data_IF_853440278443
#
_entry.id   IF_853440278443
#
_cell.length_a   1.000
_cell.length_b   1.000
_cell.length_c   1.000
_cell.angle_alpha   90.00
_cell.angle_beta   90.00
_cell.angle_gamma   90.00
#
_symmetry.space_group_name_H-M   'P 1'
#
loop_
_entity.id
_entity.type
_entity.pdbx_description
1 polymer ?
#
# COMPACT_ATOMS: atom_id res chain seq x y z
N UNK A 1 7.46 -21.49 20.00
CA UNK A 1 7.91 -20.48 18.68
C UNK A 1 9.43 -19.80 18.94
N UNK A 2 10.16 -20.48 17.98
CA UNK A 2 11.40 -19.48 17.63
C UNK A 2 11.55 -18.18 17.27
N UNK A 3 12.55 -17.65 17.19
CA UNK A 3 12.76 -16.01 17.35
C UNK A 3 12.56 -15.50 16.06
N UNK A 4 12.54 -16.28 14.89
CA UNK A 4 12.59 -15.91 13.80
C UNK A 4 10.83 -15.73 13.11
N UNK A 5 9.95 -16.63 14.11
CA UNK A 5 8.80 -16.63 13.63
C UNK A 5 7.85 -14.90 14.50
N UNK A 6 8.78 -14.58 15.12
CA UNK A 6 8.23 -13.09 15.84
C UNK A 6 8.55 -12.10 14.13
N UNK A 7 9.20 -12.40 13.36
CA UNK A 7 9.77 -11.59 11.83
C UNK A 7 8.42 -11.75 11.08
N UNK A 8 7.67 -13.15 11.14
CA UNK A 8 6.20 -13.18 10.37
C UNK A 8 4.91 -11.91 10.76
N UNK A 9 5.34 -11.57 12.12
CA UNK A 9 4.28 -10.56 12.89
C UNK A 9 4.27 -9.43 12.51
N UNK A 10 5.98 -8.52 12.14
CA UNK A 10 6.29 -7.36 12.45
C UNK A 10 5.17 -7.01 11.01
N UNK A 11 5.30 -7.47 10.16
CA UNK A 11 4.49 -6.65 8.66
C UNK A 11 2.46 -6.21 9.83
N UNK A 12 2.11 -7.79 9.80
CA UNK A 12 0.83 -6.92 10.24
C UNK A 12 0.99 -6.36 11.94
N UNK A 13 1.54 -6.11 12.73
CA UNK A 13 1.84 -5.55 13.58
C UNK A 13 1.75 -3.96 13.33
N UNK A 14 2.64 -3.69 12.09
CA UNK A 14 2.74 -2.35 11.74
C UNK A 14 1.48 -2.01 10.84
N UNK A 15 0.88 -2.63 10.08
CA UNK A 15 -0.60 -2.52 9.89
C UNK A 15 -1.71 -1.97 10.76
N UNK A 16 -1.18 -2.40 11.99
CA UNK A 16 -2.39 -2.22 12.87
C UNK A 16 -2.46 -0.98 13.57
N UNK A 17 -0.99 -0.36 13.68
CA UNK A 17 -0.40 0.57 14.75
C UNK A 17 -0.29 1.71 13.56
N UNK A 18 -0.38 1.58 12.20
CA UNK A 18 -0.05 2.53 11.51
C UNK A 18 -1.47 2.65 10.36
N UNK A 19 -1.46 1.64 9.92
CA UNK A 19 -2.06 1.48 8.51
C UNK A 19 -4.08 1.55 8.81
N UNK A 20 -4.65 0.39 9.72
CA UNK A 20 -5.40 0.59 10.23
C UNK A 20 -6.45 2.10 10.58
N UNK A 21 -5.49 2.68 11.81
CA UNK A 21 -5.76 3.98 12.47
C UNK A 21 -5.87 4.52 11.09
N UNK A 22 -4.97 5.14 10.16
CA UNK A 22 -5.14 6.11 9.03
C UNK A 22 -5.65 6.20 8.57
N UNK A 23 -6.44 4.93 7.97
CA UNK A 23 -7.78 4.58 6.80
C UNK A 23 -8.97 5.08 7.84
N UNK A 24 -9.16 4.73 9.09
CA UNK A 24 -10.20 5.22 9.70
C UNK A 24 -9.94 6.79 9.78
N UNK A 25 -8.80 7.52 10.01
CA UNK A 25 -8.92 8.89 10.01
C UNK A 25 -9.24 9.62 8.23
N UNK A 26 -8.30 8.63 7.35
CA UNK A 26 -8.53 9.81 6.25
C UNK A 26 -10.20 9.07 5.89
N UNK A 27 -10.53 8.23 5.22
CA UNK A 27 -12.02 7.99 5.52
C UNK A 27 -13.18 8.57 6.21
N UNK A 28 -12.69 9.13 7.31
CA UNK A 28 -13.69 10.37 8.33
C UNK A 28 -13.39 11.56 7.43
N UNK A 29 -12.01 11.79 6.82
CA UNK A 29 -12.02 13.19 6.55
C UNK A 29 -12.34 13.56 4.88
N UNK A 30 -12.66 12.27 4.19
CA UNK A 30 -12.95 12.30 3.25
C UNK A 30 -14.41 12.52 3.03
N UNK A 31 -15.44 12.01 4.27
CA UNK A 31 -16.97 11.97 4.60
C UNK A 31 -16.73 13.56 4.90
N UNK A 32 -16.19 13.96 5.62
CA UNK A 32 -16.35 15.67 6.08
C UNK A 32 -16.20 16.20 4.77
N UNK A 33 -14.91 16.19 4.12
CA UNK A 33 -14.71 16.91 2.67
C UNK A 33 -16.06 16.79 1.72
N UNK A 34 -16.88 15.47 1.78
CA UNK A 34 -17.94 15.50 1.09
C UNK A 34 -19.10 16.27 1.03
N UNK A 35 -19.56 16.00 3.22
CA UNK A 35 -20.26 16.71 3.48
C UNK A 35 -20.20 18.25 3.23
N UNK A 36 -19.46 18.58 3.50
CA UNK A 36 -19.03 20.05 3.38
C UNK A 36 -19.19 20.61 2.08
N UNK A 37 -18.79 19.87 1.21
CA UNK A 37 -19.27 20.53 -0.19
C UNK A 37 -20.82 20.36 -0.79
N UNK A 38 -21.59 19.22 -0.47
CA UNK A 38 -23.29 18.84 -0.34
C UNK A 38 -23.56 20.53 0.07
N UNK A 39 -23.21 21.17 1.47
CA UNK A 39 -23.92 22.31 2.26
C UNK A 39 -23.41 23.30 1.19
N UNK A 40 -22.05 23.21 0.79
CA UNK A 40 -21.85 24.84 0.09
C UNK A 40 -22.71 24.88 -0.99
N UNK A 41 -22.73 23.63 -1.68
CA UNK A 41 -23.88 23.66 -3.16
C UNK A 41 -25.49 23.71 -2.62
N UNK A 42 -25.46 23.31 -1.91
CA UNK A 42 -27.00 24.04 -1.34
C UNK A 42 -27.24 25.27 -0.84
N UNK A 43 -26.49 25.75 -1.05
CA UNK A 43 -26.09 26.96 -0.25
C UNK A 43 -26.02 27.77 1.05
N UNK A 44 -26.02 26.57 1.81
CA UNK A 44 -26.15 26.58 3.43
C UNK A 44 -24.78 26.40 3.77
N UNK A 45 -24.90 27.26 5.11
CA UNK A 45 -23.59 27.70 5.88
C UNK A 45 -22.70 26.08 6.51
N UNK A 46 -22.00 25.25 6.11
CA UNK A 46 -21.37 24.09 6.59
C UNK A 46 -21.15 24.55 8.12
N UNK A 47 -21.24 23.59 8.54
CA UNK A 47 -20.24 23.79 10.31
C UNK A 47 -19.00 23.20 10.14
N UNK A 48 -18.77 22.36 8.99
CA UNK A 48 -17.62 21.61 8.70
C UNK A 48 -16.30 22.67 8.32
N UNK A 49 -15.48 22.46 9.17
CA UNK A 49 -14.21 23.41 9.10
C UNK A 49 -13.41 23.45 7.27
N UNK A 50 -13.28 24.79 6.93
CA UNK A 50 -12.75 24.23 5.03
C UNK A 50 -11.43 23.55 5.07
N UNK A 51 -10.39 23.48 6.33
CA UNK A 51 -9.72 22.79 6.42
C UNK A 51 -9.77 21.29 5.97
N UNK A 52 -10.50 20.57 6.41
CA UNK A 52 -11.53 19.12 6.33
C UNK A 52 -10.17 18.33 5.11
N UNK A 53 -10.44 19.28 3.75
CA UNK A 53 -10.03 18.88 2.54
C UNK A 53 -8.41 18.56 2.49
N UNK A 54 -7.56 19.62 3.47
CA UNK A 54 -6.28 19.78 3.12
C UNK A 54 -5.95 18.37 4.11
N UNK A 55 -6.58 17.99 5.29
CA UNK A 55 -5.75 17.38 6.39
C UNK A 55 -6.34 15.83 5.71
N UNK A 56 -7.45 15.76 4.50
CA UNK A 56 -8.04 14.30 4.12
C UNK A 56 -6.30 14.28 3.43
N UNK A 57 -6.10 14.95 2.54
CA UNK A 57 -4.75 14.80 1.77
C UNK A 57 -3.65 14.52 2.42
N UNK A 58 -3.39 15.27 3.07
CA UNK A 58 -2.14 15.30 4.38
C UNK A 58 -2.10 13.73 4.78
N UNK A 59 -2.94 13.55 5.43
CA UNK A 59 -3.12 11.71 6.04
C UNK A 59 -3.39 10.76 5.30
N UNK A 60 -4.21 11.23 3.89
CA UNK A 60 -3.88 10.07 2.52
C UNK A 60 -2.31 9.99 2.32
N UNK A 61 -1.50 11.10 2.28
CA UNK A 61 -0.55 10.82 1.65
C UNK A 61 0.49 9.64 2.97
N UNK A 62 0.50 10.24 3.94
CA UNK A 62 1.17 9.11 5.48
C UNK A 62 0.39 7.55 4.67
N UNK A 63 -0.71 7.40 4.67
CA UNK A 63 -1.25 6.31 4.84
C UNK A 63 -0.80 5.64 3.61
N UNK A 64 -1.13 6.05 1.99
CA UNK A 64 -0.11 5.35 1.01
C UNK A 64 1.47 5.19 1.28
N UNK A 65 2.09 5.67 1.76
CA UNK A 65 3.48 5.79 2.02
C UNK A 65 3.62 4.06 3.03
N UNK A 66 2.82 4.19 4.14
CA UNK A 66 2.56 3.54 5.31
C UNK A 66 2.47 1.97 4.59
N UNK A 67 1.13 2.24 3.43
CA UNK A 67 1.00 0.82 3.12
C UNK A 67 2.54 0.35 2.28
N UNK A 68 3.03 1.00 1.25
CA UNK A 68 4.06 0.98 0.58
C UNK A 68 4.99 0.04 1.27
N UNK A 69 5.16 1.23 2.76
CA UNK A 69 6.35 0.68 3.54
C UNK A 69 6.14 -0.88 4.31
N UNK A 70 4.73 -1.32 4.48
CA UNK A 70 4.52 -2.28 5.28
C UNK A 70 4.28 -3.42 4.22
N UNK A 71 4.26 -3.01 2.79
CA UNK A 71 3.99 -3.89 1.83
C UNK A 71 5.61 -4.62 1.68
N UNK A 72 6.38 -3.50 1.60
CA UNK A 72 8.10 -4.16 1.65
C UNK A 72 8.56 -4.80 2.82
N UNK A 73 8.08 -4.40 3.88
CA UNK A 73 8.23 -5.14 4.96
C UNK A 73 7.92 -6.45 5.16
N UNK A 74 6.61 -7.06 4.28
CA UNK A 74 5.78 -8.10 3.87
C UNK A 74 6.64 -8.89 3.17
N UNK A 75 7.24 -8.41 2.10
CA UNK A 75 8.06 -9.09 1.02
C UNK A 75 9.28 -9.52 1.58
N UNK A 76 9.84 -8.39 2.49
CA UNK A 76 11.46 -8.76 3.14
C UNK A 76 11.62 -10.09 3.77
N UNK A 77 10.50 -10.01 4.59
CA UNK A 77 10.64 -11.77 4.97
C UNK A 77 10.71 -12.81 4.39
N UNK A 78 9.70 -13.21 3.23
CA UNK A 78 9.93 -14.75 2.51
C UNK A 78 11.00 -14.47 1.70
N UNK A 79 11.64 -13.30 1.42
CA UNK A 79 12.64 -12.85 -0.10
C UNK A 79 13.68 -13.33 0.91
N UNK A 80 14.14 -12.40 2.12
CA UNK A 80 15.15 -13.05 3.34
C UNK A 80 15.19 -14.02 3.51
N UNK A 81 14.14 -15.19 3.52
CA UNK A 81 14.16 -16.35 4.17
C UNK A 81 14.40 -17.43 2.69
N UNK A 82 14.08 -16.61 1.86
CA UNK A 82 14.59 -17.75 0.55
C UNK A 82 15.74 -17.21 0.22
N UNK A 83 16.65 -15.80 0.22
CA UNK A 83 18.33 -15.80 0.38
C UNK A 83 18.77 -16.56 1.03
N UNK A 84 18.59 -16.60 2.42
CA UNK A 84 19.97 -17.67 3.54
C UNK A 84 19.14 -19.05 3.06
N UNK A 85 18.66 -20.04 2.97
CA UNK A 85 18.06 -21.52 2.70
C UNK A 85 19.02 -21.17 0.97
N UNK A 86 18.79 -20.57 0.30
CA UNK A 86 19.61 -20.81 -1.31
C UNK A 86 20.85 -20.49 -0.87
N UNK A 87 21.18 -19.65 0.11
CA UNK A 87 22.87 -19.21 -0.09
C UNK A 87 22.95 -18.02 -1.46
N UNK A 88 22.11 -17.23 -1.50
CA UNK A 88 22.16 -16.92 -2.97
C UNK A 88 23.01 -16.00 -3.10
N UNK A 89 24.35 -15.55 -2.11
CA UNK A 89 25.24 -15.22 -2.08
C UNK A 89 26.38 -15.45 -3.05
N UNK A 90 26.06 -16.96 -2.44
CA UNK A 90 27.34 -18.02 -3.32
C UNK A 90 26.70 -18.32 -4.56
N UNK A 91 25.39 -18.54 -4.48
CA UNK A 91 24.86 -19.48 -5.62
C UNK A 91 24.63 -18.98 -6.81
N UNK A 92 23.93 -17.01 -6.45
CA UNK A 92 23.56 -16.28 -7.43
C UNK A 92 23.35 -15.20 -6.98
N UNK A 93 25.27 -14.44 -7.42
CA UNK A 93 24.86 -13.21 -6.93
C UNK A 93 24.81 -11.94 -7.09
N UNK A 94 24.41 -12.38 -8.87
CA UNK A 94 23.44 -10.94 -9.19
C UNK A 94 22.67 -10.80 -8.61
N UNK A 95 21.79 -11.98 -9.20
CA UNK A 95 20.28 -12.07 -8.42
C UNK A 95 20.00 -11.82 -7.15
N UNK A 96 20.79 -12.16 -6.13
CA UNK A 96 21.27 -11.56 -4.85
C UNK A 96 21.45 -9.97 -4.58
N UNK A 97 22.02 -9.16 -5.51
CA UNK A 97 22.33 -7.82 -5.13
C UNK A 97 20.92 -7.09 -6.50
N UNK A 98 20.41 -7.37 -7.16
CA UNK A 98 19.56 -7.03 -7.95
C UNK A 98 18.13 -6.94 -6.61
N UNK A 99 18.18 -7.85 -5.85
CA UNK A 99 16.82 -8.29 -5.11
C UNK A 99 16.91 -6.63 -4.13
N UNK A 100 18.44 -6.34 -3.79
CA UNK A 100 18.45 -5.24 -2.77
C UNK A 100 18.56 -3.76 -3.25
N UNK A 101 18.97 -4.04 -4.43
CA UNK A 101 18.98 -2.41 -5.20
C UNK A 101 17.55 -2.30 -5.72
N UNK A 102 16.57 -3.63 -6.14
CA UNK A 102 14.57 -3.15 -6.13
C UNK A 102 14.46 -3.09 -4.83
N UNK A 103 14.81 -2.66 -3.72
CA UNK A 103 14.00 -2.64 -2.38
C UNK A 103 14.19 -1.41 -2.56
N UNK A 104 15.87 -0.41 -2.72
CA UNK A 104 16.29 0.50 -2.21
C UNK A 104 15.53 1.83 -3.30
N UNK A 105 15.45 1.34 -4.57
CA UNK A 105 14.99 1.66 -5.56
C UNK A 105 13.72 2.32 -5.48
N UNK A 106 12.57 1.02 -5.01
CA UNK A 106 11.46 1.16 -4.76
C UNK A 106 11.25 2.72 -3.66
N UNK A 107 11.86 2.24 -2.64
CA UNK A 107 11.87 3.40 -2.10
C UNK A 107 12.16 4.52 -2.27
N UNK A 108 13.20 4.61 -2.56
CA UNK A 108 13.65 6.09 -3.03
C UNK A 108 12.82 6.67 -4.45
N UNK A 109 11.88 5.71 -5.23
CA UNK A 109 11.34 6.60 -6.22
C UNK A 109 9.68 6.45 -5.07
N UNK A 110 9.23 6.13 -4.28
CA UNK A 110 8.30 6.65 -3.34
C UNK A 110 8.66 7.73 -2.69
N UNK A 111 9.72 8.19 -1.95
CA UNK A 111 10.50 9.14 -1.44
C UNK A 111 10.32 11.01 -2.87
N UNK A 112 10.78 10.56 -4.44
CA UNK A 112 10.47 11.55 -5.07
C UNK A 112 9.31 11.55 -5.72
N UNK A 113 8.38 10.32 -5.94
CA UNK A 113 7.06 10.19 -5.89
C UNK A 113 6.42 11.64 -5.29
N UNK A 114 7.03 11.63 -3.38
CA UNK A 114 6.10 12.65 -2.82
C UNK A 114 7.03 14.47 -3.14
N UNK A 115 7.86 14.02 -3.99
CA UNK A 115 8.55 15.47 -4.03
C UNK A 115 7.91 15.99 -5.57
N UNK A 116 7.64 15.22 -6.18
CA UNK A 116 7.60 15.45 -7.93
C UNK A 116 6.26 16.42 -8.21
N UNK A 117 6.53 17.70 -8.69
CA UNK A 117 5.52 18.42 -9.15
C UNK A 117 4.83 18.24 -10.53
N UNK A 118 5.78 17.69 -11.14
CA UNK A 118 5.86 17.81 -12.48
C UNK A 118 5.01 16.28 -13.56
N UNK A 119 4.09 16.74 -14.01
CA UNK A 119 3.19 15.42 -14.33
C UNK A 119 3.65 14.39 -15.15
N UNK A 120 4.88 14.50 -15.77
CA UNK A 120 5.39 13.32 -16.45
C UNK A 120 6.22 12.52 -14.84
N UNK A 121 7.22 13.44 -14.43
CA UNK A 121 7.66 12.66 -13.29
C UNK A 121 7.14 12.21 -11.99
N UNK A 122 5.74 12.67 -11.89
CA UNK A 122 4.75 12.03 -10.81
C UNK A 122 4.52 10.30 -11.50
N UNK A 123 3.78 10.30 -12.79
CA UNK A 123 3.96 9.14 -13.96
C UNK A 123 5.21 8.09 -13.17
N UNK A 124 6.39 8.80 -13.71
CA UNK A 124 7.49 8.09 -13.82
C UNK A 124 7.96 7.64 -12.57
N UNK A 125 7.58 8.41 -11.76
CA UNK A 125 8.37 7.55 -9.83
C UNK A 125 7.00 6.69 -9.82
N UNK A 126 5.71 6.67 -10.01
CA UNK A 126 4.73 5.60 -9.35
C UNK A 126 5.00 4.29 -10.23
N UNK A 127 4.94 4.66 -11.73
CA UNK A 127 5.62 3.52 -12.00
C UNK A 127 6.42 2.86 -11.39
N UNK A 128 7.12 3.36 -11.63
CA UNK A 128 8.79 2.42 -11.01
C UNK A 128 8.62 2.13 -9.38
N UNK A 129 7.86 3.25 -8.39
CA UNK A 129 7.48 2.49 -7.24
C UNK A 129 6.81 0.87 -7.37
N UNK A 130 5.95 1.33 -8.32
CA UNK A 130 4.88 0.30 -8.70
C UNK A 130 5.15 -1.01 -9.32
N UNK A 131 5.77 -1.11 -10.07
CA UNK A 131 7.27 -2.09 -10.94
C UNK A 131 7.66 -2.53 -9.68
N UNK A 132 8.55 -1.87 -8.88
CA UNK A 132 10.06 -2.53 -8.05
C UNK A 132 8.61 -3.14 -6.74
N UNK A 133 7.18 -3.09 -6.26
CA UNK A 133 6.84 -3.88 -5.52
C UNK A 133 6.20 -4.82 -6.17
N UNK A 134 6.01 -5.28 -7.54
CA UNK A 134 5.43 -5.91 -8.27
C UNK A 134 6.88 -6.50 -8.45
N UNK A 135 8.09 -6.14 -9.20
CA UNK A 135 8.99 -7.26 -8.94
C UNK A 135 9.67 -7.84 -8.18
N UNK A 136 9.07 -7.48 -6.74
CA UNK A 136 10.09 -8.18 -5.16
C UNK A 136 8.62 -9.28 -5.26
N UNK A 137 7.42 -8.62 -5.56
CA UNK A 137 6.05 -9.73 -5.15
C UNK A 137 6.32 -10.86 -5.71
N UNK A 138 6.84 -10.99 -6.90
CA UNK A 138 7.13 -12.17 -7.91
C UNK A 138 7.83 -12.98 -7.29
N UNK A 139 8.83 -12.66 -6.61
CA UNK A 139 9.96 -13.47 -6.25
C UNK A 139 9.63 -15.00 -6.00
N UNK A 140 10.63 -15.27 -5.83
CA UNK A 140 10.32 -16.45 -5.21
C UNK A 140 10.79 -17.11 -3.66
N UNK A 141 9.55 -17.90 -3.04
CA UNK A 141 9.16 -17.90 -1.85
C UNK A 141 8.43 -16.82 -1.10
N UNK A 142 8.01 -15.72 -2.16
CA UNK A 142 6.70 -15.07 -1.60
C UNK A 142 5.65 -16.39 -1.54
N UNK A 143 4.33 -16.03 -0.58
CA UNK A 143 3.37 -17.04 -0.69
C UNK A 143 2.49 -16.01 -1.27
N UNK A 144 1.59 -16.78 -2.95
CA UNK A 144 0.82 -15.44 -3.26
C UNK A 144 -0.55 -16.47 -3.25
N UNK A 145 -0.47 -17.50 -3.27
CA UNK A 145 -1.81 -18.42 -3.23
C UNK A 145 -2.74 -17.90 -4.89
N UNK A 146 -1.82 -18.51 -5.92
CA UNK A 146 -2.12 -18.00 -6.81
C UNK A 146 -3.26 -18.90 -7.58
N UNK A 147 -3.55 -20.21 -6.86
CA UNK A 147 -4.76 -20.91 -7.37
C UNK A 147 -6.04 -20.34 -6.93
N UNK A 148 -6.04 -19.46 -5.50
CA UNK A 148 -7.23 -19.06 -4.82
C UNK A 148 -6.76 -17.12 -4.96
N UNK A 149 -6.32 -16.83 -5.66
CA UNK A 149 -6.02 -15.33 -6.68
C UNK A 149 -6.78 -14.67 -5.78
N UNK A 150 -8.26 -14.61 -5.93
CA UNK A 150 -9.43 -14.22 -5.78
C UNK A 150 -9.78 -14.09 -4.17
N UNK A 151 -8.92 -14.53 -3.22
CA UNK A 151 -9.11 -14.36 -1.97
C UNK A 151 -7.77 -14.59 -1.48
N UNK A 152 -7.10 -14.31 -2.07
CA UNK A 152 -5.71 -14.01 -1.92
C UNK A 152 -5.14 -12.35 -0.77
N UNK A 153 -4.11 -12.55 0.17
CA UNK A 153 -3.90 -11.85 0.86
C UNK A 153 -2.68 -10.95 0.30
N UNK A 154 -1.98 -11.69 -0.84
CA UNK A 154 -0.78 -11.01 -1.86
C UNK A 154 -1.66 -10.44 -2.95
N UNK A 155 -2.38 -10.95 -3.04
CA UNK A 155 -3.30 -10.12 -4.76
C UNK A 155 -3.86 -8.40 -3.99
N UNK A 156 -4.59 -8.79 -2.78
CA UNK A 156 -5.42 -7.82 -2.43
C UNK A 156 -4.38 -6.60 -1.63
N UNK A 157 -3.03 -7.27 -1.44
CA UNK A 157 -2.10 -6.07 -0.82
C UNK A 157 -0.94 -5.62 -1.50
N UNK A 158 -1.03 -6.50 -2.94
CA UNK A 158 -0.08 -5.63 -4.13
C UNK A 158 -1.24 -4.82 -4.58
N UNK A 159 -2.23 -4.79 -4.73
CA UNK A 159 -3.65 -4.44 -5.70
C UNK A 159 -3.79 -3.18 -4.87
N UNK A 160 -3.86 -3.02 -3.66
CA UNK A 160 -3.57 -1.98 -2.72
C UNK A 160 -2.74 -1.38 -2.64
N UNK A 161 -1.91 -1.50 -2.41
CA UNK A 161 -0.72 -0.52 -2.68
C UNK A 161 -0.11 -0.18 -4.03
N UNK A 162 -0.61 -0.56 -5.18
CA UNK A 162 -0.75 0.42 -6.43
C UNK A 162 -1.83 1.00 -6.32
N UNK A 163 -3.07 0.77 -5.75
CA UNK A 163 -3.75 1.78 -5.80
C UNK A 163 -3.58 3.19 -5.24
N UNK A 164 -2.89 2.85 -3.39
CA UNK A 164 -2.43 3.80 -3.21
C UNK A 164 -1.25 4.93 -3.99
N UNK A 165 -0.11 3.90 -4.44
CA UNK A 165 0.99 4.68 -5.39
C UNK A 165 0.37 5.76 -6.38
N UNK A 166 -0.96 5.15 -6.66
CA UNK A 166 -1.56 5.95 -7.96
C UNK A 166 -2.47 6.86 -7.28
N UNK A 167 -2.87 6.88 -6.11
CA UNK A 167 -3.75 8.30 -5.55
C UNK A 167 -2.70 9.17 -5.03
N UNK A 168 -1.69 9.03 -4.85
CA UNK A 168 -0.06 9.90 -4.44
C UNK A 168 -0.13 10.71 -6.03
N UNK A 169 0.06 9.58 -6.91
CA UNK A 169 0.48 10.22 -8.47
C UNK A 169 -0.81 10.99 -8.66
N UNK A 170 -1.92 11.57 -8.42
CA UNK A 170 -2.78 11.80 -9.15
C UNK A 170 -3.57 13.41 -8.47
N UNK A 171 -2.71 13.86 -6.94
CA UNK A 171 -3.30 14.48 -6.93
C UNK A 171 -3.22 15.69 -6.89
N UNK A 172 -2.22 16.43 -7.87
CA UNK A 172 -2.09 17.58 -8.47
C UNK A 172 -3.35 17.77 -9.64
N UNK A 173 -3.49 16.71 -10.66
CA UNK A 173 -4.83 16.52 -11.40
C UNK A 173 -5.65 16.69 -10.55
N UNK A 174 -6.32 16.10 -9.51
CA UNK A 174 -7.77 16.07 -9.05
C UNK A 174 -7.86 17.74 -8.13
N UNK A 175 -6.73 18.84 -8.33
CA UNK A 175 -7.02 19.87 -8.35
C UNK A 175 -6.46 20.85 -9.04
N UNK A 176 -6.31 20.34 -10.37
CA UNK A 176 -5.87 20.85 -11.09
C UNK A 176 -7.60 20.72 -12.51
N UNK A 177 -7.97 19.59 -12.09
CA UNK A 177 -9.18 19.41 -12.75
C UNK A 177 -10.47 20.41 -11.88
N UNK A 178 -11.70 20.88 -13.52
CA UNK A 178 -11.97 21.84 -13.43
C UNK A 178 -13.65 20.70 -13.94
N UNK A 179 -13.62 19.66 -13.84
CA UNK A 179 -14.44 18.75 -14.58
C UNK A 179 -14.98 17.74 -13.41
N UNK A 180 -13.64 17.83 -12.30
CA UNK A 180 -14.13 16.34 -11.22
C UNK A 180 -14.24 15.17 -11.58
N UNK A 181 -13.47 14.63 -12.90
CA UNK A 181 -13.00 13.38 -13.38
C UNK A 181 -12.19 12.80 -12.81
N UNK A 182 -10.97 13.53 -12.49
CA UNK A 182 -10.05 12.99 -11.61
C UNK A 182 -10.46 12.49 -9.88
N UNK A 183 -11.31 13.49 -9.22
CA UNK A 183 -12.37 13.33 -8.15
C UNK A 183 -13.07 12.12 -8.04
N UNK A 184 -13.36 11.94 -9.41
CA UNK A 184 -14.68 10.74 -9.47
C UNK A 184 -14.33 9.61 -9.58
N UNK A 185 -12.94 9.43 -10.00
CA UNK A 185 -12.15 8.23 -10.45
C UNK A 185 -11.03 7.86 -9.36
N UNK A 186 -10.72 8.97 -8.15
CA UNK A 186 -9.97 8.27 -7.17
C UNK A 186 -10.83 7.87 -5.61
N UNK A 187 -12.35 8.70 -5.93
CA UNK A 187 -13.27 8.20 -5.21
C UNK A 187 -12.93 6.93 -5.27
N UNK A 188 -14.10 6.67 -6.58
CA UNK A 188 -14.16 5.25 -6.81
C UNK A 188 -13.12 4.15 -6.28
N UNK A 189 -12.04 4.33 -6.89
CA UNK A 189 -10.89 3.58 -6.65
C UNK A 189 -10.67 3.27 -5.28
N UNK A 190 -10.29 4.64 -4.06
CA UNK A 190 -10.47 4.51 -2.96
C UNK A 190 -11.61 3.58 -1.99
N UNK A 191 -12.63 3.74 -2.55
CA UNK A 191 -13.45 2.75 -2.15
C UNK A 191 -13.66 1.49 -2.47
N UNK A 192 -12.99 1.20 -3.85
CA UNK A 192 -12.30 -0.51 -3.87
C UNK A 192 -11.40 -1.01 -3.27
N UNK A 193 -10.32 0.21 -3.04
CA UNK A 193 -8.81 0.16 -2.15
C UNK A 193 -9.85 -0.07 -0.49
N UNK A 194 -10.58 0.05 -0.06
CA UNK A 194 -11.19 0.38 1.13
C UNK A 194 -11.81 -1.18 1.42
N UNK A 195 -12.44 -1.94 0.67
CA UNK A 195 -12.52 -2.92 0.39
C UNK A 195 -11.44 -3.89 0.40
N UNK A 196 -10.50 -4.15 -0.50
CA UNK A 196 -9.14 -4.57 -0.38
C UNK A 196 -8.36 -4.73 1.24
N UNK A 197 -8.03 -3.34 1.74
CA UNK A 197 -8.01 -3.49 3.09
C UNK A 197 -9.10 -4.25 4.06
N UNK A 198 -9.83 -4.27 4.08
CA UNK A 198 -10.92 -4.91 4.59
C UNK A 198 -10.72 -6.42 4.36
N UNK A 199 -11.06 -6.74 3.31
CA UNK A 199 -10.14 -8.21 2.64
C UNK A 199 -8.65 -8.80 3.24
N UNK A 200 -8.05 -7.53 3.16
CA UNK A 200 -6.52 -8.23 3.96
C UNK A 200 -6.47 -8.39 5.14
N UNK A 201 -7.62 -7.71 6.17
CA UNK A 201 -7.76 -8.16 7.23
C UNK A 201 -7.69 -9.59 7.55
N UNK A 202 -8.86 -9.90 7.02
CA UNK A 202 -9.22 -11.28 7.15
C UNK A 202 -8.65 -12.18 6.06
N UNK A 203 -8.02 -12.12 5.19
CA UNK A 203 -7.16 -12.81 4.63
C UNK A 203 -5.64 -13.28 5.35
N UNK A 204 -5.07 -12.12 5.43
CA UNK A 204 -3.70 -11.92 6.79
C UNK A 204 -3.59 -12.89 7.95
N UNK A 205 -4.89 -12.78 8.56
CA UNK A 205 -5.31 -13.57 9.84
C UNK A 205 -5.74 -15.36 9.24
N UNK A 206 -6.23 -15.46 8.11
CA UNK A 206 -6.31 -17.07 8.03
C UNK A 206 -4.80 -17.39 7.49
N UNK A 207 -3.72 -16.53 6.73
CA UNK A 207 -2.71 -16.64 6.05
C UNK A 207 -1.96 -16.92 6.85
N UNK A 208 -1.64 -15.74 8.14
CA UNK A 208 -0.88 -16.30 9.52
C UNK A 208 -1.46 -17.93 10.12
N UNK A 209 -2.70 -18.17 10.52
CA UNK A 209 -3.19 -19.45 10.65
C UNK A 209 -2.48 -20.40 9.76
N UNK A 210 -2.71 -20.32 8.93
CA UNK A 210 -2.38 -21.40 7.87
C UNK A 210 -0.76 -21.57 7.77
N UNK A 211 0.36 -20.51 7.38
CA UNK A 211 1.64 -20.65 8.02
C UNK A 211 2.21 -21.18 8.94
N UNK A 212 1.47 -20.32 9.70
CA UNK A 212 1.77 -21.04 11.28
C UNK A 212 1.68 -22.48 11.85
N UNK A 213 0.25 -23.09 10.99
CA UNK A 213 -0.18 -24.81 11.29
C UNK A 213 0.95 -25.52 10.69
N UNK A 214 1.65 -24.98 9.47
CA UNK A 214 2.32 -25.76 8.38
C UNK A 214 3.87 -25.51 9.02
N UNK A 215 3.97 -24.08 9.34
CA UNK A 215 5.53 -24.63 10.20
C UNK A 215 6.26 -24.62 11.56
N UNK A 216 4.31 -25.06 12.53
CA UNK A 216 4.49 -25.52 13.80
C UNK A 216 4.23 -26.95 14.30
N UNK A 217 4.05 -27.63 12.67
CA UNK A 217 3.57 -29.30 12.82
C UNK A 217 2.14 -29.78 13.60
N UNK A 218 1.21 -28.53 13.23
CA UNK A 218 0.08 -28.93 13.36
C UNK A 218 -0.45 -30.07 12.67
#
# INVERSE_FOLDING_TARGET
MKPVDFLLIIHPTLAIIFVFPLIGIVSYYSWQTRQRRLAILDKNKSKIPPIVGREHVKVGRWLSSFVVAVTLFGLAYPIGENIIKNQMWASNFLQFIFLILIFILTAVSLYLLHVARQKHWRGIFATLTGMGIVVLGCQEGVFRRTNEWYISHYYYGITAALLMIFSLAIIEDIYQDKSNRWRNLHIFLNCFALLLFMGQGITGTRDLLEIGKYKLGG
#
